data_IF_042357947958
#
_entry.id   IF_042357947958
#
_cell.length_a   1.000
_cell.length_b   1.000
_cell.length_c   1.000
_cell.angle_alpha   90.00
_cell.angle_beta   90.00
_cell.angle_gamma   90.00
#
_symmetry.space_group_name_H-M   'P 1'
#
loop_
_entity.id
_entity.type
_entity.pdbx_description
1 polymer ?
#
# COMPACT_ATOMS: atom_id res chain seq x y z
N UNK A 1 -2.15 -19.25 -2.47
CA UNK A 1 -1.27 -18.15 -2.33
C UNK A 1 -0.57 -18.14 -0.90
N UNK A 2 -1.12 -17.66 0.49
CA UNK A 2 -0.59 -17.03 1.53
C UNK A 2 -0.32 -18.32 1.57
N UNK A 3 -0.25 -19.49 1.88
CA UNK A 3 0.39 -21.10 2.49
C UNK A 3 1.69 -21.08 1.91
N UNK A 4 1.59 -20.63 0.43
CA UNK A 4 2.85 -20.94 -0.42
C UNK A 4 4.06 -19.33 -0.16
N UNK A 5 3.68 -18.77 0.02
CA UNK A 5 4.03 -17.64 0.62
C UNK A 5 4.73 -18.22 1.51
N UNK A 6 4.01 -18.13 3.16
CA UNK A 6 4.64 -18.78 4.50
C UNK A 6 5.52 -19.51 4.31
N UNK A 7 4.73 -21.46 3.81
CA UNK A 7 5.72 -22.53 3.63
C UNK A 7 6.83 -21.77 2.38
N UNK A 8 7.25 -20.56 1.84
CA UNK A 8 8.60 -20.09 1.78
C UNK A 8 8.96 -21.24 -0.05
N UNK A 9 7.28 -21.77 -0.23
CA UNK A 9 7.71 -22.34 -1.74
C UNK A 9 7.39 -21.86 -2.71
N UNK A 10 7.15 -19.91 -2.52
CA UNK A 10 6.67 -18.93 -3.94
C UNK A 10 7.07 -17.88 -3.20
N UNK A 11 7.71 -16.76 -3.96
CA UNK A 11 7.83 -15.60 -3.61
C UNK A 11 6.58 -14.78 -4.25
N UNK A 12 6.36 -13.60 -3.75
CA UNK A 12 5.15 -12.83 -3.80
C UNK A 12 4.17 -12.83 -5.41
N UNK A 13 5.38 -12.61 -6.41
CA UNK A 13 5.37 -12.71 -7.81
C UNK A 13 4.59 -14.21 -8.24
N UNK A 14 5.68 -15.09 -7.89
CA UNK A 14 4.96 -16.41 -8.43
C UNK A 14 3.54 -16.96 -7.23
N UNK A 15 3.44 -16.32 -6.10
CA UNK A 15 2.44 -16.96 -5.40
C UNK A 15 1.25 -16.10 -6.14
N UNK A 16 1.38 -14.56 -6.57
CA UNK A 16 0.20 -14.34 -7.28
C UNK A 16 0.03 -15.04 -8.77
N UNK A 17 1.22 -15.67 -9.66
CA UNK A 17 0.68 -16.02 -10.74
C UNK A 17 0.02 -17.69 -10.74
N UNK A 18 0.28 -18.09 -9.67
CA UNK A 18 -0.37 -19.24 -8.71
C UNK A 18 -1.44 -19.39 -8.64
N UNK A 19 -1.83 -17.92 -7.80
CA UNK A 19 -3.18 -17.54 -7.65
C UNK A 19 -4.39 -17.10 -8.94
N UNK A 20 -3.45 -16.65 -9.74
CA UNK A 20 -4.29 -16.50 -11.45
C UNK A 20 -4.64 -17.75 -12.01
N UNK A 21 -3.81 -18.95 -11.73
CA UNK A 21 -3.80 -20.34 -12.81
C UNK A 21 -4.71 -20.34 -11.48
N UNK A 22 -4.63 -20.59 -9.98
CA UNK A 22 -5.74 -21.07 -9.93
C UNK A 22 -7.54 -20.71 -9.88
N UNK A 23 -7.04 -19.47 -10.00
CA UNK A 23 -8.39 -18.85 -10.59
C UNK A 23 -8.83 -19.35 -11.70
N UNK A 24 -7.98 -19.34 -12.36
CA UNK A 24 -8.20 -19.64 -14.16
C UNK A 24 -8.96 -21.09 -13.96
N UNK A 25 -8.34 -21.96 -13.67
CA UNK A 25 -8.38 -23.55 -13.37
C UNK A 25 -10.37 -23.73 -12.47
N UNK A 26 -10.59 -23.03 -11.42
CA UNK A 26 -11.95 -23.04 -11.23
C UNK A 26 -12.50 -22.43 -11.97
N UNK A 27 -12.48 -21.15 -12.61
CA UNK A 27 -13.66 -20.41 -13.61
C UNK A 27 -13.69 -22.22 -14.71
N UNK A 28 -12.51 -22.53 -15.34
CA UNK A 28 -12.55 -23.27 -16.50
C UNK A 28 -13.38 -24.49 -15.66
N UNK A 29 -12.92 -25.13 -14.53
CA UNK A 29 -14.41 -26.17 -14.16
C UNK A 29 -15.88 -25.70 -13.88
N UNK A 30 -15.79 -24.77 -13.65
CA UNK A 30 -17.08 -23.76 -13.47
C UNK A 30 -17.95 -23.84 -14.62
N UNK A 31 -16.89 -23.87 -15.99
CA UNK A 31 -17.52 -23.46 -17.42
C UNK A 31 -18.15 -22.22 -17.45
N UNK A 32 -17.80 -21.23 -16.55
CA UNK A 32 -17.76 -20.04 -16.24
C UNK A 32 -17.32 -19.05 -17.73
N UNK A 33 -16.12 -19.79 -18.41
CA UNK A 33 -15.19 -18.70 -19.20
C UNK A 33 -15.59 -19.39 -20.41
N UNK A 34 -16.35 -18.26 -21.08
CA UNK A 34 -16.16 -18.99 -22.93
C UNK A 34 -14.79 -18.11 -23.26
N UNK A 35 -14.58 -18.11 -24.73
CA UNK A 35 -13.14 -17.74 -25.41
C UNK A 35 -13.35 -15.88 -25.18
N UNK A 36 -14.55 -15.70 -25.72
CA UNK A 36 -15.12 -14.01 -25.40
C UNK A 36 -14.69 -13.36 -24.33
N UNK A 37 -15.29 -13.78 -23.38
CA UNK A 37 -15.06 -13.28 -21.56
C UNK A 37 -13.35 -13.30 -20.91
N UNK A 38 -12.93 -14.26 -21.56
CA UNK A 38 -11.58 -15.03 -21.52
C UNK A 38 -10.44 -13.77 -22.12
N UNK A 39 -10.84 -13.39 -23.22
CA UNK A 39 -10.08 -12.19 -24.03
C UNK A 39 -10.14 -11.10 -23.29
N UNK A 40 -11.51 -10.89 -22.96
CA UNK A 40 -12.17 -9.39 -21.66
C UNK A 40 -11.57 -9.31 -20.41
N UNK A 41 -11.15 -10.63 -19.69
CA UNK A 41 -10.71 -10.70 -18.37
C UNK A 41 -9.10 -10.24 -19.17
N UNK A 42 -8.63 -11.26 -19.32
CA UNK A 42 -6.91 -10.72 -20.00
C UNK A 42 -6.80 -8.86 -20.63
N UNK A 43 -7.67 -8.33 -21.39
CA UNK A 43 -7.92 -7.37 -21.69
C UNK A 43 -7.80 -5.83 -20.18
N UNK A 44 -8.32 -6.30 -19.62
CA UNK A 44 -9.04 -5.63 -18.59
C UNK A 44 -8.15 -5.50 -17.83
N UNK A 45 -7.71 -6.73 -17.58
CA UNK A 45 -6.09 -7.35 -16.63
C UNK A 45 -4.99 -5.92 -16.91
N UNK A 46 -4.50 -6.09 -18.64
CA UNK A 46 -3.93 -5.70 -18.84
C UNK A 46 -3.98 -4.06 -18.91
N UNK A 47 -5.21 -3.48 -19.17
CA UNK A 47 -4.99 -1.87 -18.60
C UNK A 47 -5.31 -1.49 -17.17
N UNK A 48 -5.20 -1.85 -15.98
CA UNK A 48 -4.83 -2.07 -15.10
C UNK A 48 -3.13 -2.22 -14.73
N UNK A 49 -2.72 -3.37 -15.49
CA UNK A 49 -1.10 -3.29 -15.50
C UNK A 49 -0.45 -2.29 -16.29
N UNK A 50 -0.70 -1.58 -17.41
CA UNK A 50 -0.12 -0.72 -18.09
C UNK A 50 -0.45 0.93 -17.34
N UNK A 51 -1.72 0.91 -16.98
CA UNK A 51 -1.85 2.17 -15.74
C UNK A 51 -0.28 2.15 -14.78
N UNK A 52 -0.36 0.74 -13.88
CA UNK A 52 0.58 0.86 -12.66
C UNK A 52 2.02 0.39 -13.53
N UNK A 53 2.47 0.31 -14.57
CA UNK A 53 3.49 0.23 -15.46
C UNK A 53 4.08 1.57 -15.71
N UNK A 54 3.08 2.44 -15.78
CA UNK A 54 3.74 3.82 -16.42
C UNK A 54 3.92 4.64 -15.37
N UNK A 55 2.83 4.26 -14.27
CA UNK A 55 3.12 5.35 -13.02
C UNK A 55 4.53 4.88 -12.53
N UNK A 56 4.81 3.27 -12.41
CA UNK A 56 6.03 3.04 -12.05
C UNK A 56 7.45 3.86 -13.10
N UNK A 57 7.04 3.60 -13.91
CA UNK A 57 8.38 4.33 -14.92
C UNK A 57 8.31 6.08 -14.27
N UNK A 58 7.53 6.86 -14.85
CA UNK A 58 7.22 8.21 -14.26
C UNK A 58 7.39 8.15 -12.57
N UNK A 59 7.47 7.52 -11.90
CA UNK A 59 7.98 7.57 -10.52
C UNK A 59 9.34 7.09 -10.78
N UNK A 60 9.83 6.46 -10.84
CA UNK A 60 11.12 5.64 -11.21
C UNK A 60 12.18 7.08 -11.87
N UNK A 61 11.66 7.94 -13.02
CA UNK A 61 12.12 8.87 -13.78
C UNK A 61 12.35 9.87 -12.55
N UNK A 62 10.92 10.26 -11.85
CA UNK A 62 11.14 11.25 -10.71
C UNK A 62 12.08 11.10 -9.48
N UNK A 63 12.02 10.02 -8.95
CA UNK A 63 13.09 9.26 -7.84
C UNK A 63 14.70 9.99 -8.48
N UNK A 64 14.79 9.56 -9.68
CA UNK A 64 15.97 9.77 -10.55
C UNK A 64 16.72 11.36 -10.00
N UNK A 65 15.27 12.07 -10.74
CA UNK A 65 15.71 13.37 -10.85
C UNK A 65 15.85 14.16 -9.62
N UNK A 66 14.73 13.65 -8.55
CA UNK A 66 15.16 14.35 -7.00
C UNK A 66 16.80 13.72 -6.57
N UNK A 67 16.98 12.71 -6.73
CA UNK A 67 18.21 11.69 -6.20
C UNK A 67 19.06 12.99 -6.59
N UNK A 68 19.42 13.32 -8.29
CA UNK A 68 20.58 13.96 -9.06
C UNK A 68 20.24 15.60 -8.85
N UNK A 69 18.75 16.16 -8.21
CA UNK A 69 18.81 17.73 -7.96
C UNK A 69 19.14 17.93 -6.31
N UNK A 70 19.32 16.27 -5.77
CA UNK A 70 19.95 16.55 -4.67
C UNK A 70 19.37 16.99 -3.37
N UNK A 71 17.82 16.84 -3.54
CA UNK A 71 16.70 17.21 -3.39
C UNK A 71 16.76 16.07 -1.58
N UNK A 72 17.00 15.11 -1.60
CA UNK A 72 17.04 13.74 -0.51
C UNK A 72 18.24 14.51 0.42
N UNK A 73 19.28 15.70 0.04
CA UNK A 73 19.87 16.00 0.70
C UNK A 73 19.87 17.03 1.37
N UNK A 74 18.88 17.94 0.50
CA UNK A 74 17.77 19.40 0.96
C UNK A 74 16.99 19.03 2.35
N UNK A 75 16.43 17.60 2.01
CA UNK A 75 15.52 17.84 3.06
C UNK A 75 15.64 17.17 4.56
N UNK A 76 17.10 16.13 4.00
CA UNK A 76 17.72 15.94 5.42
C UNK A 76 18.21 17.01 6.14
N UNK A 77 19.25 17.80 5.80
CA UNK A 77 19.16 19.23 6.66
C UNK A 77 18.53 19.85 7.19
N UNK A 78 17.25 20.28 6.15
CA UNK A 78 16.59 20.92 6.75
C UNK A 78 15.58 19.84 8.18
N UNK A 79 15.56 19.29 7.97
CA UNK A 79 14.59 17.97 9.23
C UNK A 79 15.74 18.56 10.22
N UNK A 80 16.91 17.87 10.24
CA UNK A 80 18.19 18.14 11.20
C UNK A 80 18.43 19.76 12.14
N UNK A 81 18.13 20.49 10.96
CA UNK A 81 17.87 22.07 11.45
C UNK A 81 16.91 22.20 12.44
N UNK A 82 15.71 21.47 11.89
CA UNK A 82 14.67 21.60 12.88
C UNK A 82 14.64 21.00 13.79
N UNK A 83 15.84 19.86 14.70
CA UNK A 83 16.09 18.88 15.17
C UNK A 83 15.16 17.90 15.64
N UNK A 84 14.03 17.79 14.67
CA UNK A 84 13.40 16.65 14.04
C UNK A 84 13.75 15.06 14.13
N UNK A 85 15.12 15.16 13.67
CA UNK A 85 15.73 13.93 13.49
C UNK A 85 15.51 12.85 11.94
N UNK A 86 15.65 11.75 12.38
CA UNK A 86 15.19 10.75 11.87
C UNK A 86 13.43 10.35 12.42
N UNK A 87 13.43 10.24 12.95
CA UNK A 87 12.32 9.77 14.07
C UNK A 87 11.24 11.29 13.12
N UNK A 88 11.44 12.41 13.39
CA UNK A 88 10.53 13.50 12.90
C UNK A 88 9.97 13.55 11.44
N UNK A 89 11.21 13.18 10.36
CA UNK A 89 11.14 12.43 9.02
C UNK A 89 9.80 11.56 9.13
N UNK A 90 10.35 10.41 9.94
CA UNK A 90 9.45 9.30 9.69
C UNK A 90 7.64 9.24 10.21
N UNK A 91 7.44 10.07 11.26
CA UNK A 91 6.41 10.72 11.68
C UNK A 91 5.68 11.46 10.94
N UNK A 92 5.94 12.43 10.58
CA UNK A 92 6.09 13.25 9.15
C UNK A 92 5.63 12.67 7.71
N UNK A 93 5.96 11.87 7.93
CA UNK A 93 5.74 10.63 6.33
C UNK A 93 4.26 9.87 6.66
N UNK A 94 4.71 9.53 8.02
CA UNK A 94 3.08 8.52 8.11
C UNK A 94 2.07 9.12 8.48
N UNK A 95 2.46 10.73 8.72
CA UNK A 95 1.13 11.45 8.98
C UNK A 95 0.56 11.80 7.51
N UNK A 96 1.49 12.02 6.44
CA UNK A 96 1.50 12.36 4.97
C UNK A 96 0.54 11.64 4.33
N UNK A 97 0.78 9.80 4.65
CA UNK A 97 0.26 9.04 3.99
C UNK A 97 -0.98 8.63 4.71
N UNK A 98 -1.20 8.74 6.09
CA UNK A 98 -2.78 8.40 6.66
C UNK A 98 -3.73 9.61 6.12
N UNK A 99 -3.45 10.79 5.55
CA UNK A 99 -3.80 11.93 5.30
C UNK A 99 -3.99 11.56 3.80
N UNK A 100 -3.15 11.08 2.94
CA UNK A 100 -3.53 10.92 1.60
C UNK A 100 -4.05 9.48 0.97
N UNK A 101 -4.11 8.69 2.67
CA UNK A 101 -4.87 7.88 2.03
C UNK A 101 -6.26 7.30 2.33
N UNK A 102 -6.50 8.50 2.63
CA UNK A 102 -8.02 9.33 2.77
C UNK A 102 -8.99 9.82 1.61
N UNK A 103 -8.03 9.36 0.56
CA UNK A 103 -8.24 10.29 -0.68
C UNK A 103 -7.80 9.16 -2.42
N UNK A 104 -6.88 8.54 -1.83
CA UNK A 104 -6.37 8.12 -2.87
C UNK A 104 -6.07 6.61 -2.86
N UNK A 105 -5.97 5.42 -3.39
CA UNK A 105 -6.25 3.87 -3.19
C UNK A 105 -4.62 3.69 -2.99
N UNK A 106 -4.33 2.49 -2.20
CA UNK A 106 -3.47 2.35 -1.90
C UNK A 106 -2.05 2.09 -3.18
N UNK A 107 -2.12 1.78 -3.70
CA UNK A 107 -1.46 1.36 -4.93
C UNK A 107 -1.09 3.10 -5.37
N UNK A 108 -1.59 3.85 -5.85
CA UNK A 108 -1.62 5.04 -6.41
C UNK A 108 -0.28 5.79 -5.47
N UNK A 109 -0.97 5.46 -4.12
CA UNK A 109 -0.30 6.16 -2.73
C UNK A 109 1.24 5.81 -3.02
N UNK A 110 1.37 4.26 -2.84
CA UNK A 110 3.02 3.39 -2.79
C UNK A 110 3.62 3.99 -4.19
N UNK A 111 3.02 4.18 -5.04
CA UNK A 111 3.97 4.44 -6.92
C UNK A 111 4.45 5.66 -6.68
N UNK A 112 3.08 6.72 -6.30
CA UNK A 112 3.62 8.34 -5.91
C UNK A 112 4.93 8.87 -5.13
N UNK A 113 4.99 8.34 -3.94
CA UNK A 113 5.18 8.40 -2.57
C UNK A 113 6.34 8.10 -2.10
N UNK A 114 6.47 6.85 -2.21
CA UNK A 114 7.79 5.73 -2.36
C UNK A 114 9.02 6.15 -2.66
N UNK A 115 8.47 6.47 -4.10
CA UNK A 115 9.91 6.78 -4.95
C UNK A 115 10.73 7.77 -4.39
N UNK A 116 9.90 9.19 -3.61
CA UNK A 116 10.20 10.02 -3.46
C UNK A 116 10.63 10.34 -2.07
N UNK A 117 10.40 9.39 -0.93
CA UNK A 117 10.18 8.80 0.33
C UNK A 117 11.48 7.95 0.79
N UNK A 118 11.59 6.68 -0.03
CA UNK A 118 12.65 5.72 0.24
C UNK A 118 14.10 6.72 -0.14
N UNK A 119 14.69 7.13 -1.04
CA UNK A 119 16.29 7.81 -0.79
C UNK A 119 16.34 9.10 0.45
N UNK A 120 15.03 9.53 0.65
CA UNK A 120 15.71 10.43 2.41
C UNK A 120 15.14 9.03 3.70
N UNK A 121 14.65 8.10 3.17
CA UNK A 121 14.83 7.57 4.47
C UNK A 121 15.94 6.98 4.74
N UNK A 122 16.59 6.33 3.27
CA UNK A 122 18.01 5.78 3.19
C UNK A 122 19.06 6.90 3.73
N UNK A 123 19.14 7.94 3.77
CA UNK A 123 19.85 8.79 3.97
C UNK A 123 20.17 9.28 5.23
N UNK A 124 18.90 8.96 6.43
CA UNK A 124 18.45 8.76 7.48
C UNK A 124 18.87 7.53 8.18
N UNK A 125 19.60 6.49 7.41
CA UNK A 125 19.59 5.24 7.80
C UNK A 125 18.10 4.34 8.23
N UNK A 126 17.16 4.67 7.95
CA UNK A 126 16.14 4.31 8.56
C UNK A 126 15.94 2.37 7.74
N UNK A 127 16.02 1.61 7.85
CA UNK A 127 15.28 0.31 7.15
C UNK A 127 14.13 0.13 6.92
N UNK A 128 14.79 -0.38 5.14
CA UNK A 128 13.55 -0.34 4.50
C UNK A 128 12.45 -1.29 4.55
N UNK A 129 12.63 -2.37 5.36
CA UNK A 129 11.64 -3.21 5.11
C UNK A 129 10.73 -2.46 6.20
N UNK A 130 11.43 -2.08 7.29
CA UNK A 130 10.52 -1.73 8.75
C UNK A 130 9.78 -0.45 7.68
N UNK A 131 10.44 0.24 7.02
CA UNK A 131 9.72 1.59 6.63
C UNK A 131 8.56 0.99 5.72
N UNK A 132 8.71 0.10 4.68
CA UNK A 132 7.98 -0.35 3.87
C UNK A 132 6.37 -1.09 4.91
N UNK A 133 6.72 -1.93 5.53
CA UNK A 133 5.39 -2.57 6.41
C UNK A 133 4.88 -1.04 7.25
N UNK A 134 5.66 -0.17 7.72
CA UNK A 134 5.10 1.03 8.19
C UNK A 134 4.03 1.83 7.25
N UNK A 135 4.65 2.10 5.97
CA UNK A 135 4.07 2.65 5.18
C UNK A 135 2.69 1.86 4.68
N UNK A 136 2.76 0.60 4.39
CA UNK A 136 1.53 -0.22 3.84
C UNK A 136 0.36 -0.07 5.08
N UNK A 137 0.47 -0.14 6.63
CA UNK A 137 0.18 0.08 7.71
C UNK A 137 -0.67 0.89 7.80
N UNK A 138 0.23 2.25 7.54
CA UNK A 138 -0.69 3.32 7.33
C UNK A 138 -1.90 3.79 6.00
N UNK A 139 -1.01 3.65 5.15
CA UNK A 139 -2.28 3.28 3.31
C UNK A 139 -3.67 2.83 4.13
N UNK A 140 -3.25 1.61 4.45
CA UNK A 140 -4.61 0.81 4.92
C UNK A 140 -5.32 1.44 6.12
N UNK A 141 -4.83 2.06 7.04
CA UNK A 141 -6.02 2.61 8.01
C UNK A 141 -6.17 3.99 7.16
N UNK A 142 -5.44 4.73 6.31
CA UNK A 142 -5.78 5.78 5.88
C UNK A 142 -7.50 5.55 4.58
N UNK A 143 -6.83 4.54 3.96
CA UNK A 143 -7.97 3.93 3.41
C UNK A 143 -9.75 3.71 4.30
N UNK A 144 -9.41 3.34 5.60
CA UNK A 144 -10.58 3.17 6.63
C UNK A 144 -11.22 4.32 7.20
N UNK A 145 -10.68 5.12 6.86
CA UNK A 145 -10.58 6.58 8.00
C UNK A 145 -11.33 7.49 6.77
N UNK A 146 -12.38 8.06 7.34
CA UNK A 146 -12.98 9.34 6.95
C UNK A 146 -12.21 10.73 6.48
N UNK A 147 -12.23 11.07 5.49
CA UNK A 147 -13.35 11.83 4.66
C UNK A 147 -14.31 10.74 3.66
N UNK A 148 -12.94 9.92 2.60
CA UNK A 148 -13.59 9.59 1.24
C UNK A 148 -14.10 7.77 2.10
N UNK A 149 -13.06 7.22 2.98
CA UNK A 149 -12.69 5.89 3.08
C UNK A 149 -13.33 4.95 2.21
N UNK A 150 -12.18 4.60 0.52
CA UNK A 150 -12.60 3.98 -0.24
C UNK A 150 -13.15 2.84 0.39
N UNK A 151 -12.39 1.73 1.12
CA UNK A 151 -12.86 0.62 1.38
C UNK A 151 -14.42 0.39 1.88
N UNK A 152 -14.85 1.45 2.71
CA UNK A 152 -15.81 1.45 3.29
C UNK A 152 -16.76 1.72 2.11
N UNK A 153 -16.97 3.10 1.37
CA UNK A 153 -17.79 2.94 -0.27
C UNK A 153 -17.50 1.58 -1.11
N UNK A 154 -16.59 0.87 -1.16
CA UNK A 154 -16.75 -0.64 -1.79
C UNK A 154 -17.43 -1.18 -1.07
N UNK A 155 -17.44 -1.73 -0.01
CA UNK A 155 -18.76 -2.15 0.91
C UNK A 155 -19.44 -2.08 0.70
N UNK A 156 -20.03 -0.66 0.49
CA UNK A 156 -21.39 -0.38 0.89
C UNK A 156 -22.34 -0.22 -0.74
N UNK A 157 -20.90 0.10 -1.55
CA UNK A 157 -21.93 -0.17 -3.15
C UNK A 157 -22.20 -2.40 -3.48
N UNK A 158 -21.66 -2.98 -2.49
CA UNK A 158 -21.58 -4.21 -2.49
C UNK A 158 -22.84 -4.56 -2.17
N UNK A 159 -23.03 -4.29 -0.95
CA UNK A 159 -24.04 -4.82 -0.10
C UNK A 159 -25.68 -3.91 -0.84
N UNK A 160 -25.30 -2.71 -1.37
CA UNK A 160 -26.31 -2.00 -1.23
C UNK A 160 -26.98 -0.89 -0.63
N UNK A 161 -26.91 0.55 -0.79
CA UNK A 161 -27.23 1.24 -0.12
C UNK A 161 -28.90 1.44 0.70
N UNK A 162 -29.91 0.51 0.11
CA UNK A 162 -30.70 0.11 0.94
C UNK A 162 -30.50 -0.76 2.12
N UNK A 163 -29.70 -0.92 2.47
CA UNK A 163 -29.45 -2.34 3.14
C UNK A 163 -29.02 -1.27 4.56
N UNK A 164 -27.78 -1.17 4.60
CA UNK A 164 -26.64 -0.37 5.63
C UNK A 164 -26.54 1.20 5.38
N UNK A 165 -26.41 1.77 5.92
CA UNK A 165 -26.12 3.27 5.92
C UNK A 165 -24.78 3.29 5.98
N UNK A 166 -24.12 4.09 5.48
CA UNK A 166 -22.30 4.60 5.30
C UNK A 166 -21.77 4.40 6.69
N UNK A 167 -23.00 5.58 7.60
CA UNK A 167 -22.33 5.50 9.04
C UNK A 167 -22.05 4.39 9.58
N UNK A 168 -23.00 3.53 9.75
CA UNK A 168 -23.04 2.07 9.96
C UNK A 168 -21.99 1.26 9.90
N UNK A 169 -21.43 1.65 9.13
CA UNK A 169 -20.23 0.83 8.27
C UNK A 169 -18.64 1.33 9.06
N UNK A 170 -19.04 2.74 8.83
CA UNK A 170 -17.54 3.45 9.78
C UNK A 170 -17.72 2.87 11.08
N UNK A 171 -19.24 2.83 11.72
CA UNK A 171 -18.97 3.30 13.18
C UNK A 171 -18.47 1.29 13.46
N UNK A 172 -18.37 0.69 12.53
CA UNK A 172 -18.29 -0.97 12.86
C UNK A 172 -16.54 -1.44 12.68
N UNK A 173 -16.54 -0.38 11.31
CA UNK A 173 -14.57 -0.22 11.12
C UNK A 173 -13.92 0.36 11.88
N UNK A 174 -14.10 1.33 12.72
CA UNK A 174 -13.74 2.04 13.74
C UNK A 174 -12.91 1.33 14.35
N UNK A 175 -13.34 0.11 15.58
CA UNK A 175 -12.45 -0.62 16.52
C UNK A 175 -11.40 -0.98 16.16
N UNK A 176 -11.29 -2.05 14.58
CA UNK A 176 -10.68 -2.15 13.94
C UNK A 176 -9.30 -1.37 13.37
N UNK A 177 -10.00 -0.03 13.23
CA UNK A 177 -9.51 0.87 12.81
C UNK A 177 -8.00 1.22 13.95
N UNK A 178 -8.62 1.68 15.24
CA UNK A 178 -8.16 1.94 16.34
C UNK A 178 -7.07 1.07 16.25
N UNK A 179 -7.49 -0.24 16.46
CA UNK A 179 -6.22 -1.87 16.86
C UNK A 179 -5.42 -1.23 15.96
N UNK A 180 -5.19 -1.23 14.17
CA UNK A 180 -4.40 -0.71 13.30
C UNK A 180 -3.39 0.59 13.75
N UNK A 181 -4.46 1.85 14.14
CA UNK A 181 -3.40 2.75 14.82
C UNK A 181 -2.36 2.30 15.97
N UNK A 182 -2.85 1.32 16.55
CA UNK A 182 -2.26 0.79 17.80
C UNK A 182 -0.85 0.36 17.39
N UNK A 183 -1.17 -0.35 16.50
CA UNK A 183 -0.14 -1.28 16.36
C UNK A 183 0.76 -0.58 15.28
N UNK A 184 0.17 0.31 14.13
CA UNK A 184 1.43 1.43 13.93
C UNK A 184 2.36 2.17 15.02
N UNK A 185 1.55 2.43 15.86
CA UNK A 185 2.18 2.36 17.07
C UNK A 185 3.09 2.24 17.48
N UNK A 186 2.86 0.61 17.91
CA UNK A 186 3.73 -0.21 18.14
C UNK A 186 4.98 -0.49 17.49
N UNK A 187 4.71 -0.53 15.67
CA UNK A 187 5.95 -0.25 14.91
C UNK A 187 7.03 0.78 14.56
N UNK A 188 5.85 1.91 14.92
CA UNK A 188 7.21 2.97 14.59
C UNK A 188 8.05 3.16 16.31
N UNK A 189 8.06 2.94 17.62
CA UNK A 189 8.80 2.71 18.35
C UNK A 189 9.57 1.00 18.56
N UNK A 190 9.07 0.58 18.18
CA UNK A 190 9.53 -0.91 18.26
C UNK A 190 9.72 -1.29 16.97
N UNK A 191 10.77 -1.14 16.09
CA UNK A 191 11.19 -1.77 14.67
C UNK A 191 11.37 -3.23 14.13
N UNK A 192 12.03 -3.65 15.79
CA UNK A 192 12.18 -4.77 15.76
C UNK A 192 10.84 -6.04 14.89
N UNK A 193 9.68 -5.45 15.60
CA UNK A 193 8.50 -6.19 15.62
C UNK A 193 8.18 -6.51 14.04
N UNK A 194 8.72 -5.31 12.96
CA UNK A 194 8.85 -5.28 11.41
C UNK A 194 9.76 -5.89 10.97
N UNK A 195 11.07 -6.08 11.16
CA UNK A 195 12.35 -6.70 10.58
C UNK A 195 12.70 -8.47 11.14
N UNK A 196 12.19 -8.44 12.26
CA UNK A 196 12.84 -9.72 13.07
C UNK A 196 12.09 -10.91 12.63
N UNK A 197 10.92 -10.85 11.68
CA UNK A 197 10.70 -12.00 10.56
C UNK A 197 11.24 -11.79 9.25
N UNK A 198 11.63 -10.80 8.67
CA UNK A 198 12.09 -10.84 7.79
C UNK A 198 14.06 -10.95 7.43
N UNK A 199 14.32 -10.98 8.60
CA UNK A 199 15.82 -11.47 9.12
C UNK A 199 16.14 -12.98 10.31
#
# INVERSE_FOLDING_TARGET
>A
VLGGIYGGVFTPTEAGAAGALGALAIAGWRRSLDRKSLWGVLVESGHVSVGILFLLMAASLYSRMLTMAGVPGMMASWISELGAGPYGFFLAYVICLLILGMFLDSVSILLIVTPIAVPIAKSFGIDLVHFGIVSIVAVEIGLLTPPFGLSVFAVQSAIGVDRIRLETIFAGSLPFVATMFTVLWLLIFFPSLSTWLAY
#
